data_IF_447208601092
#
_entry.id   IF_447208601092
#
_cell.length_a   1.000
_cell.length_b   1.000
_cell.length_c   1.000
_cell.angle_alpha   90.00
_cell.angle_beta   90.00
_cell.angle_gamma   90.00
#
_symmetry.space_group_name_H-M   'P 1'
#
loop_
_entity.id
_entity.type
_entity.pdbx_description
1 polymer ?
#
# COMPACT_ATOMS: atom_id res chain seq x y z
N UNK A 1 2.21 -8.02 -2.72
CA UNK A 1 1.98 -7.04 -1.97
C UNK A 1 0.48 -7.79 -0.92
N UNK A 2 0.48 -7.23 -0.10
CA UNK A 2 -1.25 -7.81 1.14
C UNK A 2 -1.84 -6.19 1.57
N UNK A 3 -0.88 -5.41 1.23
CA UNK A 3 -1.17 -3.80 1.49
C UNK A 3 -0.46 -2.99 2.57
N UNK A 4 0.26 -1.83 2.21
CA UNK A 4 0.72 -1.01 2.92
C UNK A 4 0.38 0.61 2.74
N UNK A 5 0.72 1.41 3.09
CA UNK A 5 -0.66 2.56 3.76
C UNK A 5 -0.88 3.31 3.12
N UNK A 6 -2.23 4.42 2.80
CA UNK A 6 -3.51 4.13 3.34
C UNK A 6 -4.37 5.04 2.04
N UNK A 7 -5.41 4.06 1.61
CA UNK A 7 -6.21 5.07 0.77
C UNK A 7 -7.10 6.07 1.44
N UNK A 8 -7.23 5.58 2.88
CA UNK A 8 -7.65 6.28 4.22
C UNK A 8 -6.62 7.73 4.18
N UNK A 9 -5.41 8.09 4.17
CA UNK A 9 -4.93 9.07 4.14
C UNK A 9 -4.88 9.51 2.28
N UNK A 10 -5.12 8.87 1.60
CA UNK A 10 -5.25 9.41 0.32
C UNK A 10 -6.04 10.45 0.08
N UNK A 11 -7.37 10.06 0.65
CA UNK A 11 -8.73 10.80 0.15
C UNK A 11 -8.92 11.69 1.33
N UNK A 12 -8.02 11.62 2.72
CA UNK A 12 -7.52 12.87 3.35
C UNK A 12 -6.93 13.79 3.01
N UNK A 13 -5.96 13.38 1.87
CA UNK A 13 -4.78 14.59 1.47
C UNK A 13 -5.64 14.99 0.59
N UNK A 14 -6.56 14.47 -0.24
CA UNK A 14 -7.05 15.39 -1.37
C UNK A 14 -7.87 16.81 -0.58
N UNK A 15 -7.76 16.63 0.08
CA UNK A 15 -8.51 18.08 1.04
C UNK A 15 -8.00 19.01 1.14
N UNK A 16 -6.54 19.18 1.19
CA UNK A 16 -5.13 19.87 1.45
C UNK A 16 -4.68 20.34 0.03
N UNK A 17 -5.75 21.52 -0.49
CA UNK A 17 -5.10 22.17 -1.44
C UNK A 17 -4.04 23.24 -0.71
N UNK A 18 -3.16 22.70 -0.79
CA UNK A 18 -1.31 23.85 -0.54
C UNK A 18 -1.07 24.68 -1.74
N UNK A 19 -2.19 25.84 -1.46
CA UNK A 19 -1.61 27.13 -1.86
C UNK A 19 0.11 27.56 -1.84
N UNK A 20 0.99 26.99 -2.17
CA UNK A 20 2.47 27.48 -2.27
C UNK A 20 2.20 28.98 -3.00
N UNK A 21 2.64 29.94 -2.44
CA UNK A 21 2.92 31.21 -3.68
C UNK A 21 4.41 30.79 -3.69
N UNK A 22 4.12 30.88 -5.18
CA UNK A 22 5.69 30.81 -6.13
C UNK A 22 5.88 32.40 -6.19
N UNK A 23 6.84 32.81 -5.54
CA UNK A 23 7.95 34.18 -5.86
C UNK A 23 9.46 33.56 -6.42
N UNK A 24 9.48 33.79 -8.05
CA UNK A 24 10.10 33.64 -8.38
C UNK A 24 11.52 34.85 -8.02
N UNK A 25 12.75 33.94 -8.23
CA UNK A 25 13.92 35.00 -8.76
C UNK A 25 15.32 34.27 -9.12
N UNK A 26 15.66 34.42 -9.59
CA UNK A 26 16.52 33.83 -11.04
C UNK A 26 18.17 33.89 -11.28
N UNK A 27 18.64 32.67 -11.88
CA UNK A 27 20.00 32.40 -12.15
C UNK A 27 21.25 32.97 -11.20
N UNK A 28 22.20 32.01 -11.78
CA UNK A 28 23.69 31.86 -11.03
C UNK A 28 24.38 31.10 -11.77
N UNK A 29 25.60 30.93 -12.78
CA UNK A 29 26.36 29.95 -13.56
C UNK A 29 27.63 29.37 -12.79
N UNK A 30 28.31 28.74 -13.11
CA UNK A 30 29.07 28.12 -13.12
C UNK A 30 29.47 26.37 -12.53
N UNK A 31 30.30 25.58 -13.01
CA UNK A 31 30.99 24.70 -11.87
C UNK A 31 30.79 23.38 -12.67
N UNK A 32 31.58 22.70 -13.51
CA UNK A 32 32.08 21.40 -14.37
C UNK A 32 33.04 20.74 -12.38
N UNK A 33 32.58 19.25 -12.23
CA UNK A 33 33.89 18.87 -11.73
C UNK A 33 33.63 17.43 -11.29
N UNK A 34 33.74 16.34 -12.22
CA UNK A 34 33.71 15.21 -12.59
C UNK A 34 33.30 14.50 -10.93
N UNK A 35 32.61 13.49 -10.92
CA UNK A 35 32.52 12.56 -9.45
C UNK A 35 31.55 11.11 -9.92
N UNK A 36 32.20 10.22 -10.55
CA UNK A 36 31.89 8.89 -10.69
C UNK A 36 31.53 8.73 -9.06
N UNK A 37 29.67 8.39 -8.84
CA UNK A 37 29.59 7.78 -7.83
C UNK A 37 28.41 7.35 -8.08
N UNK A 38 28.50 5.61 -7.71
CA UNK A 38 27.82 4.50 -8.06
C UNK A 38 25.97 4.79 -7.85
N UNK A 39 25.79 4.69 -9.31
CA UNK A 39 23.97 4.25 -9.48
C UNK A 39 23.62 3.61 -8.35
N UNK A 40 23.05 3.66 -7.73
CA UNK A 40 22.71 2.71 -6.81
C UNK A 40 21.66 1.63 -7.48
N UNK A 41 22.22 0.63 -8.05
CA UNK A 41 21.14 -0.22 -8.75
C UNK A 41 19.50 0.04 -7.55
N UNK A 42 18.67 0.45 -7.97
CA UNK A 42 17.36 0.69 -7.54
C UNK A 42 17.62 -0.65 -8.33
N UNK A 43 17.22 -1.96 -7.30
CA UNK A 43 16.40 -2.79 -7.64
C UNK A 43 15.08 -2.53 -8.11
N UNK A 44 14.53 -2.65 -9.13
CA UNK A 44 13.22 -2.74 -9.19
C UNK A 44 12.47 -3.45 -8.55
N UNK A 45 11.10 -3.06 -7.89
CA UNK A 45 10.75 -3.36 -7.04
C UNK A 45 9.76 -4.34 -8.62
N UNK A 46 9.62 -5.73 -8.00
CA UNK A 46 8.30 -6.88 -8.81
C UNK A 46 7.20 -5.87 -8.99
N UNK A 47 7.24 -5.19 -10.09
CA UNK A 47 6.25 -4.16 -10.23
C UNK A 47 4.63 -5.62 -10.55
N UNK A 48 4.03 -5.26 -9.74
CA UNK A 48 2.69 -5.86 -9.39
C UNK A 48 1.68 -5.87 -10.90
N UNK A 49 1.16 -6.58 -11.40
CA UNK A 49 0.49 -6.38 -12.61
C UNK A 49 -0.47 -5.12 -12.44
N UNK A 50 -0.87 -3.83 -13.03
CA UNK A 50 -1.84 -3.50 -13.21
C UNK A 50 -2.58 -3.74 -14.09
N UNK A 51 -4.32 -3.28 -13.73
CA UNK A 51 -5.25 -4.11 -15.03
C UNK A 51 -5.83 -3.10 -15.44
N UNK A 52 -6.90 -2.93 -16.47
CA UNK A 52 -7.30 -1.43 -17.16
C UNK A 52 -8.30 -1.26 -16.40
N UNK A 53 -8.75 -0.41 -16.00
CA UNK A 53 -9.89 0.10 -15.49
C UNK A 53 -11.02 -0.27 -15.57
N UNK A 54 -11.17 0.01 -17.35
CA UNK A 54 -12.57 -1.00 -17.47
C UNK A 54 -12.97 -2.34 -17.50
N UNK A 55 -12.05 -2.84 -17.30
CA UNK A 55 -12.27 -4.38 -16.54
C UNK A 55 -12.42 -4.29 -15.12
N UNK A 56 -12.66 -3.70 -14.70
CA UNK A 56 -12.67 -4.04 -13.14
C UNK A 56 -14.52 -3.87 -12.86
N UNK A 57 -14.82 -5.10 -13.04
CA UNK A 57 -16.10 -5.02 -12.67
C UNK A 57 -16.73 -4.57 -11.24
N UNK A 58 -18.44 -3.90 -11.04
CA UNK A 58 -18.92 -3.13 -9.99
C UNK A 58 -18.80 -3.84 -8.69
N UNK A 59 -19.17 -5.21 -8.59
CA UNK A 59 -19.02 -6.22 -7.60
C UNK A 59 -17.41 -6.52 -7.47
N UNK A 60 -16.66 -6.18 -7.84
CA UNK A 60 -14.95 -6.53 -7.49
C UNK A 60 -14.66 -5.27 -6.39
N UNK A 61 -14.83 -4.44 -7.07
CA UNK A 61 -14.61 -2.65 -6.04
C UNK A 61 -15.43 -2.95 -4.72
N UNK A 62 -16.90 -3.18 -4.77
CA UNK A 62 -17.83 -4.28 -3.59
C UNK A 62 -16.93 -4.72 -2.88
N UNK A 63 -16.28 -5.90 -3.34
CA UNK A 63 -15.52 -7.06 -2.95
C UNK A 63 -14.07 -6.63 -2.11
N UNK A 64 -13.50 -5.67 -3.15
CA UNK A 64 -12.50 -5.26 -2.35
C UNK A 64 -12.36 -4.29 -1.22
N UNK A 65 -13.71 -3.75 -2.02
CA UNK A 65 -13.88 -2.77 -0.21
C UNK A 65 -13.91 -3.49 0.86
N UNK A 66 -14.93 -4.46 0.79
CA UNK A 66 -15.10 -5.63 2.31
C UNK A 66 -13.61 -6.26 2.57
N UNK A 67 -13.16 -6.44 1.59
CA UNK A 67 -11.14 -7.41 1.59
C UNK A 67 -10.56 -5.82 2.44
N UNK A 68 -10.33 -4.87 2.40
CA UNK A 68 -9.78 -4.13 2.95
C UNK A 68 -10.30 -3.76 4.38
N UNK A 69 -11.53 -3.62 4.70
CA UNK A 69 -12.03 -3.72 5.85
C UNK A 69 -12.09 -4.86 6.61
N UNK A 70 -12.05 -6.05 6.35
CA UNK A 70 -11.51 -7.23 6.82
C UNK A 70 -10.13 -7.53 7.30
N UNK A 71 -8.93 -6.90 6.11
CA UNK A 71 -7.80 -7.26 6.62
C UNK A 71 -7.16 -6.30 7.30
N UNK A 72 -7.77 -4.69 7.31
CA UNK A 72 -7.01 -3.66 8.42
C UNK A 72 -6.92 -3.94 9.81
N UNK A 73 -8.29 -4.59 10.11
CA UNK A 73 -7.75 -4.67 11.79
C UNK A 73 -6.95 -5.79 11.96
N UNK A 74 -6.13 -6.69 10.98
CA UNK A 74 -5.20 -7.83 11.02
C UNK A 74 -3.91 -6.92 11.11
N UNK A 75 -3.94 -6.12 9.92
CA UNK A 75 -2.70 -5.08 10.03
C UNK A 75 -2.39 -4.32 11.44
N UNK A 76 -3.18 -3.76 11.68
CA UNK A 76 -3.17 -3.12 13.04
C UNK A 76 -2.72 -4.14 14.14
N UNK A 77 -3.12 -5.53 14.41
CA UNK A 77 -2.96 -5.99 15.22
C UNK A 77 -1.46 -6.78 14.63
N UNK A 78 -1.06 -7.29 14.02
CA UNK A 78 0.67 -7.20 13.60
C UNK A 78 1.38 -6.13 14.43
N UNK A 79 1.22 -5.29 13.98
CA UNK A 79 2.02 -3.79 14.26
C UNK A 79 1.84 -3.55 15.65
N UNK A 80 0.56 -3.98 16.57
CA UNK A 80 0.54 -3.62 17.80
C UNK A 80 1.67 -5.21 18.51
N UNK A 81 1.76 -6.13 17.81
CA UNK A 81 2.28 -7.14 18.40
C UNK A 81 4.12 -7.26 18.11
N UNK A 82 4.08 -6.53 16.92
CA UNK A 82 5.78 -6.25 16.12
C UNK A 82 6.50 -4.75 17.17
N UNK A 83 5.77 -3.93 17.49
CA UNK A 83 5.60 -2.70 17.69
C UNK A 83 7.17 -2.85 19.14
N UNK A 84 6.69 -3.70 20.40
CA UNK A 84 7.52 -3.86 21.30
C UNK A 84 8.83 -4.15 21.08
N UNK A 85 8.89 -5.34 19.96
CA UNK A 85 10.02 -6.70 19.64
C UNK A 85 10.83 -5.43 18.91
N UNK A 86 10.60 -4.62 18.55
CA UNK A 86 11.76 -3.35 17.27
C UNK A 86 12.34 -2.11 17.83
N UNK A 87 11.58 -2.46 19.40
CA UNK A 87 11.33 -0.44 20.13
C UNK A 87 11.03 0.15 19.21
N UNK A 88 10.54 0.65 18.58
CA UNK A 88 9.92 2.07 17.99
C UNK A 88 10.61 2.56 16.77
N UNK A 89 11.87 0.92 16.31
CA UNK A 89 12.73 1.67 15.15
C UNK A 89 11.07 0.90 13.80
N UNK A 90 11.53 2.20 12.99
CA UNK A 90 10.46 1.91 11.86
C UNK A 90 10.16 0.59 11.10
N UNK A 91 8.75 -0.15 11.18
CA UNK A 91 8.79 -1.88 10.37
C UNK A 91 8.67 -1.27 8.66
N UNK A 92 9.54 -2.44 8.35
CA UNK A 92 10.58 -2.02 6.54
C UNK A 92 9.15 -2.45 6.03
N UNK A 93 9.29 -2.13 4.83
CA UNK A 93 8.06 -2.49 3.79
C UNK A 93 8.01 -3.74 3.89
N UNK A 94 7.33 -4.88 3.90
CA UNK A 94 6.98 -6.18 4.25
C UNK A 94 5.88 -6.47 2.97
N UNK A 95 6.27 -7.11 1.88
CA UNK A 95 5.39 -7.43 0.95
C UNK A 95 5.50 -9.33 1.17
N UNK A 96 4.22 -9.46 1.79
CA UNK A 96 3.64 -10.75 2.06
C UNK A 96 3.57 -11.54 0.78
N UNK A 97 3.82 -11.45 -0.35
CA UNK A 97 4.36 -12.45 -1.99
C UNK A 97 5.92 -12.38 -1.61
N UNK A 98 7.06 -11.81 -1.58
CA UNK A 98 8.27 -12.09 -1.51
C UNK A 98 8.40 -12.09 -0.23
N UNK A 99 8.94 -13.64 -0.34
CA UNK A 99 9.29 -14.25 1.31
C UNK A 99 11.04 -13.57 1.64
N UNK A 100 11.44 -13.05 0.71
CA UNK A 100 12.57 -12.26 1.29
C UNK A 100 12.95 -11.23 2.10
N UNK A 101 11.55 -10.51 1.59
CA UNK A 101 11.34 -9.77 2.96
C UNK A 101 10.74 -10.01 4.00
N UNK A 102 10.47 -11.33 4.61
CA UNK A 102 10.14 -11.47 5.58
C UNK A 102 11.38 -11.89 6.31
N UNK A 103 11.73 -13.06 5.52
CA UNK A 103 13.48 -13.44 6.17
C UNK A 103 13.86 -12.50 6.48
N UNK A 104 14.94 -11.45 6.12
CA UNK A 104 15.23 -10.49 6.43
C UNK A 104 14.47 -9.94 7.90
N UNK A 105 13.36 -10.29 8.64
CA UNK A 105 13.37 -9.67 9.81
C UNK A 105 13.85 -10.74 11.06
N UNK A 106 13.82 -9.48 12.36
CA UNK A 106 14.45 -10.95 13.32
C UNK A 106 13.29 -12.11 13.35
N UNK A 107 13.29 -13.55 14.14
CA UNK A 107 12.90 -14.55 13.87
C UNK A 107 11.30 -14.55 14.15
N UNK A 108 11.22 -13.87 15.54
CA UNK A 108 10.17 -13.17 16.26
C UNK A 108 9.57 -12.24 15.99
N UNK A 109 9.74 -11.45 15.06
CA UNK A 109 9.03 -10.59 13.93
C UNK A 109 7.93 -11.63 12.66
N UNK A 110 9.19 -12.21 12.26
CA UNK A 110 8.76 -13.51 11.43
C UNK A 110 7.19 -14.46 11.78
N UNK A 111 7.19 -14.91 12.82
CA UNK A 111 6.33 -15.43 13.21
C UNK A 111 4.89 -14.69 13.17
N UNK A 112 4.54 -13.56 13.58
CA UNK A 112 3.77 -12.84 14.14
C UNK A 112 3.19 -12.36 12.70
N UNK A 113 4.33 -11.68 11.03
CA UNK A 113 4.42 -11.53 10.06
C UNK A 113 3.58 -12.77 8.54
N UNK A 114 4.16 -13.59 8.88
CA UNK A 114 3.47 -15.02 8.36
C UNK A 114 2.20 -15.26 8.94
N UNK A 115 1.75 -14.86 9.70
CA UNK A 115 0.53 -14.93 10.63
C UNK A 115 -0.50 -13.62 9.99
N UNK A 116 0.07 -12.62 10.20
CA UNK A 116 -0.56 -11.72 9.37
C UNK A 116 -0.54 -12.04 8.06
N UNK A 117 0.09 -12.42 7.36
CA UNK A 117 0.11 -12.79 5.74
C UNK A 117 -1.37 -13.45 5.25
N UNK A 118 -1.02 -14.46 6.11
CA UNK A 118 -1.96 -15.48 6.21
C UNK A 118 -3.30 -15.42 6.37
N UNK A 119 -3.97 -14.51 7.18
CA UNK A 119 -5.11 -14.47 7.99
C UNK A 119 -5.55 -13.26 7.05
N UNK A 120 -4.72 -12.38 6.31
CA UNK A 120 -4.71 -11.32 5.35
C UNK A 120 -5.28 -12.30 4.32
N UNK A 121 -4.39 -12.62 3.54
CA UNK A 121 -5.00 -14.01 2.62
C UNK A 121 -6.59 -14.68 2.38
N UNK A 122 -6.59 -15.17 3.62
CA UNK A 122 -8.00 -15.85 4.21
C UNK A 122 -9.17 -14.94 4.15
N UNK A 123 -8.84 -13.35 4.51
CA UNK A 123 -9.70 -12.65 4.67
C UNK A 123 -10.53 -12.60 3.38
N UNK A 124 -9.06 -12.16 2.34
CA UNK A 124 -9.40 -11.44 0.97
C UNK A 124 -10.26 -12.37 0.35
N UNK A 125 -9.63 -13.85 0.28
CA UNK A 125 -10.15 -14.82 -0.64
C UNK A 125 -11.76 -15.26 -0.04
N UNK A 126 -11.85 -14.56 1.02
CA UNK A 126 -13.50 -14.91 1.50
C UNK A 126 -14.36 -13.75 0.95
N UNK A 127 -14.20 -12.54 0.07
CA UNK A 127 -14.98 -12.09 -0.42
C UNK A 127 -15.07 -12.21 -1.94
N UNK A 128 -14.30 -13.54 -2.24
CA UNK A 128 -14.77 -14.06 -3.62
C UNK A 128 -13.71 -13.13 -4.85
N UNK A 129 -12.54 -12.37 -3.82
CA UNK A 129 -11.54 -12.03 -4.37
C UNK A 129 -10.22 -13.13 -4.72
N UNK A 130 -9.76 -13.38 -5.45
CA UNK A 130 -8.16 -14.06 -5.83
C UNK A 130 -6.70 -12.47 -5.56
N UNK A 131 -6.17 -13.22 -5.16
CA UNK A 131 -4.87 -12.75 -4.35
C UNK A 131 -4.40 -11.56 -5.25
N UNK A 132 -4.15 -12.01 -6.69
CA UNK A 132 -3.68 -11.55 -7.73
C UNK A 132 -4.44 -10.55 -8.27
N UNK A 133 -5.99 -10.66 -7.86
CA UNK A 133 -6.79 -9.62 -8.72
C UNK A 133 -7.09 -8.75 -7.68
N UNK A 134 -6.94 -9.17 -6.35
CA UNK A 134 -6.93 -7.64 -5.20
C UNK A 134 -6.17 -7.12 -5.15
N UNK A 135 -4.25 -7.72 -5.37
CA UNK A 135 -3.49 -6.85 -5.99
C UNK A 135 -3.29 -6.38 -7.20
N UNK A 136 -4.11 -6.73 -8.16
CA UNK A 136 -3.65 -6.17 -9.42
C UNK A 136 -4.96 -5.05 -9.17
N UNK A 137 -5.88 -4.77 -8.42
CA UNK A 137 -7.01 -3.62 -8.53
C UNK A 137 -6.05 -2.71 -6.86
N UNK A 138 -5.58 -3.24 -6.45
CA UNK A 138 -4.33 -2.33 -5.19
C UNK A 138 -3.49 -1.27 -6.51
N UNK A 139 -2.95 -2.02 -7.49
CA UNK A 139 -1.88 -1.63 -7.81
C UNK A 139 -2.32 -0.25 -8.65
N UNK A 140 -3.49 -0.81 -9.63
CA UNK A 140 -4.19 0.25 -10.55
C UNK A 140 -5.19 1.33 -9.89
N UNK A 141 -5.74 1.00 -8.12
CA UNK A 141 -5.75 2.32 -7.57
C UNK A 141 -5.08 3.34 -7.25
N UNK A 142 -3.92 2.60 -7.22
CA UNK A 142 -2.41 3.54 -6.57
C UNK A 142 -2.51 4.56 -8.11
N UNK A 143 -2.90 4.62 -9.12
CA UNK A 143 -2.66 5.10 -10.56
C UNK A 143 -3.83 5.59 -11.19
N UNK A 144 -4.88 5.45 -10.41
CA UNK A 144 -6.59 5.72 -11.32
C UNK A 144 -7.10 6.76 -9.60
N UNK A 145 -7.60 7.82 -9.78
CA UNK A 145 -8.66 8.57 -8.92
C UNK A 145 -9.57 8.12 -8.96
N UNK A 146 -10.22 7.95 -10.34
CA UNK A 146 -11.83 7.57 -10.11
C UNK A 146 -12.15 6.36 -9.53
N UNK A 147 -11.21 5.65 -9.55
CA UNK A 147 -11.10 4.11 -8.89
C UNK A 147 -10.95 4.19 -7.52
N UNK A 148 -10.38 5.17 -7.01
CA UNK A 148 -10.03 5.63 -6.17
C UNK A 148 -11.52 6.24 -4.75
N UNK A 149 -11.73 6.86 -5.65
CA UNK A 149 -13.28 7.61 -5.45
C UNK A 149 -14.14 6.45 -5.23
N UNK A 150 -14.47 5.54 -6.03
CA UNK A 150 -15.38 4.37 -5.87
C UNK A 150 -15.43 3.37 -5.01
N UNK A 151 -13.96 3.24 -4.58
CA UNK A 151 -13.56 1.94 -3.62
C UNK A 151 -13.86 2.97 -2.43
N UNK A 152 -13.62 4.56 -2.36
CA UNK A 152 -13.77 5.15 -1.51
C UNK A 152 -15.15 5.56 -0.74
N UNK A 153 -16.32 5.58 -1.80
CA UNK A 153 -17.55 5.50 -1.21
C UNK A 153 -18.28 4.24 -0.68
N UNK A 154 -17.64 2.90 -1.27
CA UNK A 154 -17.91 1.75 -1.04
C UNK A 154 -17.36 1.35 0.53
N UNK A 155 -16.46 1.78 0.66
CA UNK A 155 -15.62 2.18 2.22
C UNK A 155 -16.80 2.38 2.63
N UNK A 156 -17.03 4.00 2.71
CA UNK A 156 -18.14 4.73 3.70
C UNK A 156 -19.06 3.71 3.67
N UNK A 157 -19.92 3.40 2.86
CA UNK A 157 -20.99 2.73 2.41
C UNK A 157 -21.43 0.92 3.60
N UNK A 158 -20.45 0.57 3.33
CA UNK A 158 -19.93 -0.77 4.39
C UNK A 158 -19.54 -0.33 5.75
N UNK A 159 -19.37 1.38 6.32
CA UNK A 159 -18.81 1.45 7.99
C UNK A 159 -19.85 1.58 8.07
N UNK A 160 -20.98 2.39 7.79
CA UNK A 160 -22.32 3.36 7.86
C UNK A 160 -23.31 1.63 8.34
N UNK A 161 -23.28 0.95 7.65
CA UNK A 161 -24.35 -0.17 8.03
C UNK A 161 -23.57 -1.48 9.10
N UNK A 162 -22.87 -1.06 9.83
CA UNK A 162 -22.34 -1.55 10.71
C UNK A 162 -22.66 -1.01 12.27
#
# INVERSE_FOLDING_TARGET
MFYQPSLIEMLARSLLIRIVPTLGCIAGLTGILSGCGSTPTADSPTQIPTVPVETIEGDEIINYAKAIIAVEPRRKAAINDIQPIIKDEEIPNITCTEPDTITALPRNVQDIVVKYCNLAKKDIESTGLTIDRFNAITATAQADQDLQTEIGNELIRHQSER
#
